data_IF_858138434095
#
_entry.id   IF_858138434095
#
_cell.length_a   1.000
_cell.length_b   1.000
_cell.length_c   1.000
_cell.angle_alpha   90.00
_cell.angle_beta   90.00
_cell.angle_gamma   90.00
#
_symmetry.space_group_name_H-M   'P 1'
#
loop_
_entity.id
_entity.type
_entity.pdbx_description
1 polymer ?
#
# COMPACT_ATOMS: atom_id res chain seq x y z
N UNK A 1 -12.22 1.12 -20.43
CA UNK A 1 -12.82 0.95 -18.85
C UNK A 1 -11.60 -0.16 -17.90
N UNK A 2 -11.77 0.86 -16.69
CA UNK A 2 -10.61 0.87 -15.26
C UNK A 2 -10.91 -0.94 -15.31
N UNK A 3 -10.02 -1.49 -15.28
CA UNK A 3 -9.15 -3.10 -14.51
C UNK A 3 -8.21 -2.51 -13.38
N UNK A 4 -8.49 -3.45 -12.40
CA UNK A 4 -7.09 -3.58 -11.50
C UNK A 4 -7.32 -4.99 -11.28
N UNK A 5 -6.18 -5.93 -11.60
CA UNK A 5 -5.64 -6.97 -11.69
C UNK A 5 -4.68 -7.27 -9.77
N UNK A 6 -5.22 -7.96 -8.96
CA UNK A 6 -4.94 -8.24 -7.63
C UNK A 6 -5.50 -8.49 -6.34
N UNK A 7 -5.32 -9.13 -5.56
CA UNK A 7 -6.18 -9.24 -4.30
C UNK A 7 -5.69 -8.13 -3.63
N UNK A 8 -6.99 -8.27 -2.39
CA UNK A 8 -6.98 -7.15 -1.12
C UNK A 8 -5.24 -7.64 -0.08
N UNK A 9 -5.29 -8.88 -0.43
CA UNK A 9 -4.14 -9.07 0.35
C UNK A 9 -2.71 -9.33 -0.08
N UNK A 10 -2.51 -8.05 -1.01
CA UNK A 10 -1.24 -7.53 -1.25
C UNK A 10 -1.29 -6.04 -1.63
N UNK A 11 0.18 -5.94 -2.42
CA UNK A 11 -0.06 -4.28 -2.56
C UNK A 11 -1.21 -4.03 -3.73
N UNK A 12 -2.39 -4.29 -3.75
CA UNK A 12 -3.11 -4.18 -4.75
C UNK A 12 -4.10 -3.40 -4.01
N UNK A 13 -4.07 -3.47 -2.58
CA UNK A 13 -4.81 -2.95 -1.34
C UNK A 13 -4.98 -1.41 -1.26
N UNK A 14 -3.75 -0.53 -2.47
CA UNK A 14 -3.76 0.57 -2.08
C UNK A 14 -4.50 1.55 -3.74
N UNK A 15 -4.49 0.64 -4.43
CA UNK A 15 -5.33 1.47 -5.71
C UNK A 15 -6.89 0.99 -5.29
N UNK A 16 -7.24 -0.06 -4.75
CA UNK A 16 -8.71 -0.89 -3.96
C UNK A 16 -9.07 0.29 -3.45
N UNK A 17 -8.10 0.72 -2.49
CA UNK A 17 -8.25 1.65 -1.38
C UNK A 17 -8.83 3.04 -1.55
N UNK A 18 -8.09 3.51 -3.22
CA UNK A 18 -8.62 4.93 -3.66
C UNK A 18 -9.61 4.48 -4.61
N UNK A 19 -10.23 3.90 -5.01
CA UNK A 19 -11.62 3.43 -5.93
C UNK A 19 -12.41 3.54 -4.63
N UNK A 20 -12.51 2.87 -3.87
CA UNK A 20 -12.92 2.94 -3.06
C UNK A 20 -13.80 4.20 -1.81
N UNK A 21 -12.61 5.21 -2.04
CA UNK A 21 -12.41 6.64 -1.64
C UNK A 21 -13.13 7.92 -3.00
N UNK A 22 -13.28 7.31 -4.22
CA UNK A 22 -13.86 7.60 -4.95
C UNK A 22 -15.31 7.46 -5.39
N UNK A 23 -15.54 5.70 -4.90
CA UNK A 23 -16.73 5.57 -5.85
C UNK A 23 -16.70 5.00 -6.89
N UNK A 24 -15.51 5.07 -8.21
CA UNK A 24 -15.35 5.17 -9.57
C UNK A 24 -15.46 3.76 -9.59
N UNK A 25 -16.26 3.45 -11.09
CA UNK A 25 -16.47 2.37 -11.47
C UNK A 25 -15.31 1.15 -11.84
N UNK A 26 -15.20 0.33 -11.82
CA UNK A 26 -13.80 -0.69 -12.17
C UNK A 26 -14.42 -2.29 -12.25
N UNK A 27 -13.48 -2.70 -12.81
CA UNK A 27 -13.59 -4.29 -13.16
C UNK A 27 -12.90 -4.68 -12.19
N UNK A 28 -12.58 -5.30 -11.02
CA UNK A 28 -11.81 -6.57 -10.55
C UNK A 28 -11.24 -7.66 -10.98
N UNK A 29 -10.38 -7.80 -11.06
CA UNK A 29 -10.19 -9.00 -11.08
C UNK A 29 -8.91 -9.87 -10.26
N UNK A 30 -9.32 -10.24 -9.72
CA UNK A 30 -8.59 -11.37 -8.70
C UNK A 30 -7.73 -11.81 -9.55
N UNK A 31 -6.38 -12.00 -8.82
CA UNK A 31 -5.05 -12.54 -9.25
C UNK A 31 -4.02 -12.92 -7.99
N UNK A 32 -4.20 -14.08 -7.16
CA UNK A 32 -3.13 -14.42 -6.33
C UNK A 32 -1.69 -14.75 -6.89
N UNK A 33 -0.59 -14.40 -5.78
CA UNK A 33 0.85 -14.53 -5.97
C UNK A 33 0.68 -15.74 -6.15
N UNK A 34 1.47 -16.80 -7.17
CA UNK A 34 1.60 -17.95 -6.77
C UNK A 34 2.22 -18.59 -6.11
N UNK A 35 3.42 -18.25 -5.48
CA UNK A 35 3.81 -18.53 -4.42
C UNK A 35 3.09 -18.72 -2.78
N UNK A 36 1.94 -18.57 -2.62
CA UNK A 36 0.94 -18.61 -1.66
C UNK A 36 -0.11 -19.92 -2.01
N UNK A 37 0.65 -20.83 -3.28
CA UNK A 37 -0.65 -21.67 -3.46
C UNK A 37 0.54 -22.68 -3.06
N UNK A 38 -0.13 -24.00 -2.58
CA UNK A 38 0.87 -25.09 -2.16
C UNK A 38 0.78 -25.96 -3.19
N UNK A 39 0.20 -25.98 -4.40
CA UNK A 39 0.27 -26.81 -5.49
C UNK A 39 -0.77 -26.59 -6.94
N UNK A 40 -0.37 -27.00 -8.32
CA UNK A 40 -1.30 -26.64 -9.08
C UNK A 40 -2.88 -26.65 -8.95
N UNK A 41 -3.54 -26.43 -9.55
CA UNK A 41 -5.26 -26.41 -9.13
C UNK A 41 -6.08 -25.53 -7.82
N UNK A 42 -4.73 -25.11 -6.78
CA UNK A 42 -4.89 -24.65 -5.21
C UNK A 42 -6.25 -23.19 -6.15
N UNK A 43 -5.80 -22.51 -6.70
CA UNK A 43 -6.62 -21.11 -7.34
C UNK A 43 -7.78 -21.48 -7.80
N UNK A 44 -7.68 -22.89 -7.90
CA UNK A 44 -9.31 -22.80 -8.88
C UNK A 44 -9.23 -22.36 -10.15
N UNK A 45 -10.72 -21.48 -10.60
CA UNK A 45 -10.58 -20.53 -11.72
C UNK A 45 -10.15 -19.10 -11.68
N UNK A 46 -9.43 -19.00 -10.44
CA UNK A 46 -8.60 -17.47 -9.97
C UNK A 46 -7.23 -17.66 -10.64
N UNK A 47 -6.98 -16.44 -11.57
CA UNK A 47 -5.36 -16.24 -11.74
C UNK A 47 -4.86 -16.16 -10.93
N UNK A 48 -3.53 -16.45 -10.77
CA UNK A 48 -2.55 -16.33 -10.41
C UNK A 48 -1.28 -15.56 -11.13
N UNK A 49 -0.62 -14.98 -10.14
CA UNK A 49 0.67 -13.91 -10.68
C UNK A 49 2.23 -14.97 -11.83
N UNK A 50 1.91 -16.43 -11.88
CA UNK A 50 2.33 -17.31 -12.99
C UNK A 50 1.34 -17.76 -13.88
N UNK A 51 -0.41 -17.12 -14.46
CA UNK A 51 -1.42 -17.65 -15.23
C UNK A 51 -0.47 -16.72 -16.49
N UNK A 52 -0.20 -18.15 -17.85
CA UNK A 52 -0.12 -17.37 -19.04
C UNK A 52 -1.23 -16.24 -19.02
N UNK A 53 -2.12 -16.14 -19.08
CA UNK A 53 -3.44 -15.16 -19.04
C UNK A 53 -2.73 -13.72 -18.48
N UNK A 54 -2.62 -13.84 -17.26
CA UNK A 54 -1.93 -12.58 -16.28
C UNK A 54 -0.78 -12.04 -17.04
N UNK A 55 0.17 -12.94 -17.50
CA UNK A 55 1.43 -12.44 -18.06
C UNK A 55 1.39 -11.96 -18.97
N UNK A 56 0.31 -11.92 -19.74
CA UNK A 56 0.07 -11.25 -21.07
C UNK A 56 -0.54 -9.61 -20.55
N UNK A 57 -0.97 -9.32 -19.41
CA UNK A 57 -1.09 -7.78 -18.51
C UNK A 57 0.30 -7.81 -17.94
N UNK A 58 0.60 -8.53 -16.97
CA UNK A 58 2.23 -8.16 -16.16
C UNK A 58 3.38 -9.32 -16.72
N UNK A 59 4.18 -8.54 -17.74
CA UNK A 59 5.34 -9.83 -17.95
C UNK A 59 6.26 -10.31 -16.62
N UNK A 60 6.06 -9.04 -15.73
CA UNK A 60 6.89 -9.39 -14.09
C UNK A 60 6.42 -10.29 -13.29
N UNK A 61 4.89 -11.18 -13.79
CA UNK A 61 4.32 -11.23 -12.57
C UNK A 61 4.12 -10.87 -11.43
N UNK A 62 3.80 -10.36 -10.92
CA UNK A 62 3.40 -9.07 -9.98
C UNK A 62 2.10 -8.48 -9.89
N UNK A 63 1.40 -8.55 -8.93
CA UNK A 63 0.28 -7.74 -8.78
C UNK A 63 0.38 -6.38 -7.91
N UNK A 64 -0.20 -5.25 -8.06
CA UNK A 64 -0.98 -5.07 -8.50
C UNK A 64 -0.38 -4.90 -10.03
N UNK A 65 -1.76 -4.93 -11.11
CA UNK A 65 -1.40 -4.00 -12.34
C UNK A 65 -2.58 -3.46 -12.89
N UNK A 66 -2.87 -2.39 -13.56
CA UNK A 66 -3.79 -1.81 -14.10
C UNK A 66 -4.20 -1.59 -15.32
N UNK A 67 -4.88 -1.98 -16.30
CA UNK A 67 -5.46 -1.86 -17.32
C UNK A 67 -6.19 -0.13 -17.65
N UNK A 68 -6.07 1.20 -17.27
CA UNK A 68 -7.26 1.96 -18.00
C UNK A 68 -7.23 2.45 -19.42
N UNK A 69 -8.42 1.44 -20.16
CA UNK A 69 -8.31 2.69 -21.55
C UNK A 69 -7.22 1.71 -22.55
N UNK A 70 -6.78 0.89 -22.30
CA UNK A 70 -5.51 0.06 -22.84
C UNK A 70 -4.16 0.52 -22.61
N UNK A 71 -3.91 1.54 -21.70
CA UNK A 71 -2.70 2.18 -20.36
C UNK A 71 -2.58 0.77 -18.97
N UNK A 72 -1.52 -0.02 -19.78
CA UNK A 72 -1.06 -0.68 -18.64
C UNK A 72 -0.18 -0.29 -17.62
N UNK A 73 -0.45 -0.05 -16.23
CA UNK A 73 0.38 0.30 -15.29
C UNK A 73 0.77 -0.92 -14.07
N UNK A 74 1.81 -1.11 -13.94
CA UNK A 74 2.07 -1.81 -12.69
C UNK A 74 3.00 -0.78 -11.76
N UNK A 75 3.43 -1.72 -10.80
CA UNK A 75 3.63 -0.49 -9.36
C UNK A 75 2.61 0.41 -8.90
N UNK A 76 2.47 -0.41 -7.41
CA UNK A 76 0.99 -0.10 -6.90
C UNK A 76 0.93 1.85 -6.38
N UNK A 77 2.79 1.98 -6.37
CA UNK A 77 1.87 3.86 -6.08
C UNK A 77 2.06 4.37 -7.13
N UNK A 78 2.62 4.22 -8.67
CA UNK A 78 2.40 5.04 -9.73
C UNK A 78 0.77 4.64 -10.32
N UNK A 79 0.32 4.06 -9.90
CA UNK A 79 -1.34 3.15 -9.78
C UNK A 79 -1.81 3.98 -9.58
N UNK A 80 -1.64 4.37 -8.35
CA UNK A 80 -2.09 5.01 -7.15
C UNK A 80 -2.33 7.09 -7.97
N UNK A 81 -1.39 7.37 -8.05
CA UNK A 81 -0.42 8.54 -8.43
C UNK A 81 -1.73 8.91 -9.65
N UNK A 82 -1.88 7.56 -11.16
CA UNK A 82 -2.04 7.94 -12.25
C UNK A 82 -3.79 7.53 -11.86
N UNK A 83 -4.36 7.30 -11.06
CA UNK A 83 -5.46 7.10 -10.73
C UNK A 83 -6.27 8.77 -9.91
N UNK A 84 -5.00 8.95 -9.16
CA UNK A 84 -5.68 10.18 -8.54
C UNK A 84 -5.57 11.76 -9.50
N UNK A 85 -4.36 11.67 -9.88
CA UNK A 85 -4.38 12.53 -11.17
C UNK A 85 -5.81 12.99 -11.86
N UNK A 86 -6.45 11.28 -12.63
CA UNK A 86 -7.42 11.30 -13.58
C UNK A 86 -8.40 11.29 -13.12
N UNK A 87 -8.96 10.83 -11.73
CA UNK A 87 -9.99 10.53 -11.71
C UNK A 87 -10.24 10.45 -10.03
N UNK A 88 -9.00 11.02 -9.17
CA UNK A 88 -9.19 10.79 -7.88
C UNK A 88 -9.95 12.35 -7.31
N UNK A 89 -10.40 13.31 -7.93
CA UNK A 89 -11.15 14.71 -7.45
C UNK A 89 -9.93 15.20 -6.56
N UNK A 90 -10.98 15.49 -5.07
CA UNK A 90 -10.07 16.00 -4.18
C UNK A 90 -8.64 14.89 -3.24
N UNK A 91 -8.68 13.94 -3.87
CA UNK A 91 -7.47 12.76 -3.59
C UNK A 91 -6.18 13.22 -4.58
N UNK A 92 -6.75 13.59 -5.93
CA UNK A 92 -5.74 14.44 -6.93
C UNK A 92 -4.80 15.61 -6.22
N UNK A 93 -4.04 16.08 -7.45
CA UNK A 93 -3.21 17.02 -7.19
C UNK A 93 -4.19 18.64 -7.82
N UNK A 94 -4.03 19.74 -6.90
CA UNK A 94 -4.65 20.93 -7.41
C UNK A 94 -4.10 21.47 -8.72
N UNK A 95 -2.51 21.34 -8.36
CA UNK A 95 -1.86 22.22 -9.18
C UNK A 95 -0.27 21.44 -9.62
N UNK A 96 0.35 22.10 -10.54
CA UNK A 96 2.05 20.91 -10.31
C UNK A 96 3.23 20.57 -9.26
N UNK A 97 2.81 21.70 -8.29
CA UNK A 97 3.34 21.62 -7.04
C UNK A 97 3.19 20.75 -6.05
N UNK A 98 1.55 20.34 -5.83
CA UNK A 98 1.11 19.36 -5.58
C UNK A 98 1.29 17.92 -5.92
N UNK A 99 1.58 18.04 -7.25
CA UNK A 99 1.69 16.78 -8.12
C UNK A 99 3.42 16.61 -7.66
N UNK A 100 4.47 16.77 -7.74
CA UNK A 100 5.68 16.53 -7.08
C UNK A 100 5.77 16.52 -5.84
N UNK A 101 4.87 17.02 -4.59
CA UNK A 101 4.86 16.51 -3.65
C UNK A 101 4.19 15.81 -3.39
N UNK A 102 3.42 15.35 -4.38
CA UNK A 102 2.67 13.60 -4.03
C UNK A 102 3.58 12.48 -4.73
N UNK A 103 4.30 12.82 -5.37
CA UNK A 103 5.44 11.43 -6.06
C UNK A 103 6.71 11.97 -5.69
N UNK A 104 7.30 12.78 -4.44
CA UNK A 104 8.25 12.73 -3.93
C UNK A 104 7.59 11.93 -2.50
N UNK A 105 6.52 12.04 -2.06
CA UNK A 105 6.28 11.60 -1.07
C UNK A 105 6.46 9.77 -1.23
N UNK A 106 5.69 9.43 -2.74
CA UNK A 106 5.27 8.31 -2.70
C UNK A 106 6.87 7.31 -3.22
N UNK A 107 7.65 8.50 -3.92
CA UNK A 107 9.13 7.87 -3.87
C UNK A 107 9.99 7.59 -2.50
N UNK A 108 9.20 8.72 -1.47
CA UNK A 108 9.98 8.17 0.79
C UNK A 108 9.43 7.05 0.57
N UNK A 109 8.31 6.48 0.69
CA UNK A 109 7.36 5.86 0.76
C UNK A 109 8.10 4.89 -0.03
N UNK A 110 8.62 4.21 -1.04
CA UNK A 110 8.90 3.38 -1.89
C UNK A 110 10.37 3.07 -1.49
N UNK A 111 11.15 4.25 -1.37
CA UNK A 111 12.65 3.65 -1.22
C UNK A 111 13.12 3.81 0.58
N UNK A 112 12.22 4.63 0.99
CA UNK A 112 12.84 5.13 2.76
C UNK A 112 12.42 4.40 3.55
N UNK A 113 11.02 3.41 3.43
CA UNK A 113 9.88 3.02 4.36
C UNK A 113 9.67 1.81 4.06
N UNK A 114 9.08 1.15 2.81
CA UNK A 114 8.29 0.20 2.47
C UNK A 114 9.77 -1.43 2.69
N UNK A 115 10.19 -0.76 2.01
CA UNK A 115 11.24 -2.42 2.33
C UNK A 115 11.49 -2.96 3.38
N UNK A 116 12.17 -2.45 4.74
CA UNK A 116 12.64 -2.39 6.09
C UNK A 116 11.13 -2.74 6.41
N UNK A 117 10.30 -1.81 6.54
CA UNK A 117 8.73 -2.23 6.96
C UNK A 117 7.81 -3.54 5.98
N UNK A 118 7.83 -3.90 5.43
CA UNK A 118 7.66 -5.69 5.02
C UNK A 118 8.63 -6.64 5.08
N UNK A 119 9.92 -6.09 5.19
CA UNK A 119 10.91 -7.15 5.50
C UNK A 119 10.43 -7.48 7.23
N UNK A 120 9.90 -6.24 8.34
CA UNK A 120 9.75 -6.58 9.31
C UNK A 120 8.11 -7.32 9.73
N UNK A 121 7.23 -7.33 8.75
CA UNK A 121 5.79 -7.29 8.81
C UNK A 121 6.64 -8.84 8.40
N UNK A 122 7.14 -9.50 7.77
CA UNK A 122 7.41 -10.69 7.79
C UNK A 122 8.22 -11.76 8.13
N UNK A 123 8.64 -10.95 8.93
CA UNK A 123 9.19 -12.05 10.05
C UNK A 123 8.42 -12.20 11.29
N UNK A 124 7.37 -11.08 11.32
CA UNK A 124 6.35 -11.25 12.64
C UNK A 124 5.25 -11.92 11.95
N UNK A 125 4.86 -12.58 10.82
CA UNK A 125 3.70 -12.98 10.38
C UNK A 125 4.41 -14.35 10.40
N UNK A 126 5.86 -14.65 9.91
CA UNK A 126 6.92 -16.18 10.12
C UNK A 126 6.98 -16.58 11.67
N UNK A 127 6.71 -16.05 12.84
CA UNK A 127 6.83 -16.23 14.02
C UNK A 127 8.37 -16.05 14.61
N UNK A 128 9.14 -14.81 13.87
CA UNK A 128 10.14 -14.65 13.83
C UNK A 128 10.13 -13.16 15.46
N UNK A 129 9.26 -13.22 15.54
CA UNK A 129 8.81 -11.74 16.88
C UNK A 129 9.00 -13.10 18.12
N UNK A 130 9.27 -14.10 18.26
CA UNK A 130 9.42 -15.05 18.97
C UNK A 130 10.83 -15.92 19.34
N UNK A 131 11.19 -15.63 18.45
CA UNK A 131 12.84 -15.95 18.09
C UNK A 131 14.26 -15.03 18.61
N UNK A 132 15.00 -15.49 19.42
CA UNK A 132 16.19 -14.23 19.18
C UNK A 132 16.63 -13.44 18.14
N UNK A 133 16.73 -14.78 16.72
CA UNK A 133 17.42 -14.19 15.80
C UNK A 133 16.23 -12.64 15.61
N UNK A 134 15.23 -13.44 15.00
CA UNK A 134 13.80 -12.56 14.75
C UNK A 134 14.15 -10.88 15.55
N UNK A 135 14.10 -11.61 16.44
CA UNK A 135 13.92 -10.41 17.71
C UNK A 135 15.03 -8.94 17.04
N UNK A 136 16.62 -9.97 16.74
CA UNK A 136 17.48 -8.63 16.78
C UNK A 136 17.21 -8.50 15.33
N UNK A 137 16.95 -8.89 14.25
CA UNK A 137 16.39 -8.84 13.12
C UNK A 137 15.73 -7.42 13.05
N UNK A 138 14.63 -7.44 13.58
CA UNK A 138 13.23 -6.97 14.09
C UNK A 138 13.57 -4.95 15.05
N UNK A 139 15.00 -5.51 15.30
CA UNK A 139 15.51 -4.65 16.16
C UNK A 139 16.45 -3.67 15.17
N UNK A 140 16.92 -4.12 14.36
CA UNK A 140 17.78 -3.23 13.23
C UNK A 140 16.96 -2.55 12.20
N UNK A 141 15.56 -3.45 11.65
CA UNK A 141 14.75 -2.74 11.13
C UNK A 141 14.09 -1.40 11.30
N UNK A 142 14.06 -1.65 12.84
CA UNK A 142 13.38 -0.68 13.45
C UNK A 142 13.83 0.18 13.61
N UNK A 143 15.33 0.31 14.49
CA UNK A 143 16.23 1.36 13.94
C UNK A 143 16.42 2.16 12.81
N UNK A 144 16.20 1.72 11.35
CA UNK A 144 16.34 2.24 10.38
C UNK A 144 15.34 2.81 9.90
N UNK A 145 13.97 2.59 10.33
CA UNK A 145 13.22 2.88 10.16
C UNK A 145 12.53 4.46 10.96
N UNK A 146 13.26 4.19 12.22
CA UNK A 146 13.50 5.88 12.84
C UNK A 146 13.87 7.03 11.95
N UNK A 147 14.58 6.84 11.31
CA UNK A 147 15.02 7.87 10.66
C UNK A 147 13.94 8.67 9.68
N UNK A 148 13.42 7.65 8.63
CA UNK A 148 12.14 8.18 7.95
C UNK A 148 11.17 8.61 8.53
N UNK A 149 10.79 7.62 9.76
CA UNK A 149 9.45 8.07 10.71
C UNK A 149 9.69 9.47 11.55
N UNK A 150 11.03 9.93 12.28
CA UNK A 150 10.98 10.56 12.30
C UNK A 150 11.22 11.98 11.45
N UNK A 151 11.40 11.74 10.13
CA UNK A 151 11.26 12.77 8.90
C UNK A 151 9.67 13.45 8.53
N UNK A 152 8.40 12.09 8.97
CA UNK A 152 7.59 12.01 8.98
C UNK A 152 7.07 12.89 9.67
N UNK A 153 7.31 12.38 11.11
CA UNK A 153 6.51 13.10 12.21
C UNK A 153 6.82 14.60 12.03
N UNK A 154 8.21 15.46 12.02
CA UNK A 154 8.65 16.22 11.92
C UNK A 154 7.98 17.18 10.60
N UNK A 155 7.09 16.87 9.82
CA UNK A 155 6.86 16.85 8.62
C UNK A 155 4.87 17.06 9.31
N UNK A 156 4.44 16.05 9.99
CA UNK A 156 2.95 16.24 10.12
C UNK A 156 2.83 17.38 11.22
N UNK A 157 3.57 17.42 12.15
CA UNK A 157 3.59 18.28 12.88
C UNK A 157 2.93 19.91 12.80
N UNK A 158 1.86 20.33 13.53
CA UNK A 158 0.69 21.09 13.00
C UNK A 158 0.29 20.89 11.99
N UNK A 159 0.56 19.87 10.87
CA UNK A 159 -0.42 19.29 9.79
C UNK A 159 -1.28 18.11 9.92
N UNK A 160 -2.61 18.47 9.09
CA UNK A 160 -3.64 17.00 9.43
C UNK A 160 -2.89 15.82 8.13
N UNK A 161 -2.71 16.03 6.90
CA UNK A 161 -2.43 15.64 5.92
C UNK A 161 -0.48 16.11 5.26
N UNK A 162 -0.36 14.87 4.56
CA UNK A 162 0.78 15.03 3.76
C UNK A 162 1.28 16.18 3.21
N UNK A 163 -0.01 16.67 1.82
CA UNK A 163 0.21 17.77 1.09
C UNK A 163 -1.12 18.67 1.05
N UNK A 164 -1.03 19.70 1.02
CA UNK A 164 -2.23 20.86 0.91
C UNK A 164 -3.18 20.43 2.54
N UNK A 165 -4.23 21.03 2.67
CA UNK A 165 -4.71 20.52 3.77
C UNK A 165 -6.46 19.38 3.69
N UNK A 166 -5.77 18.45 2.99
CA UNK A 166 -7.34 17.20 2.92
C UNK A 166 -6.32 16.24 2.48
N UNK A 167 -6.64 14.98 2.77
CA UNK A 167 -6.77 13.90 2.54
C UNK A 167 -6.15 13.68 0.76
N UNK A 168 -4.89 13.25 0.55
CA UNK A 168 -4.35 13.18 -0.68
C UNK A 168 -4.10 11.40 -1.08
N UNK A 169 -3.90 11.41 -2.25
CA UNK A 169 -2.92 9.75 -2.67
C UNK A 169 -1.86 10.02 -1.79
N UNK A 170 -0.90 11.01 -1.50
CA UNK A 170 0.04 10.87 -0.44
C UNK A 170 -0.06 10.44 0.48
N UNK A 171 -1.20 10.87 1.08
CA UNK A 171 -1.23 10.33 2.82
C UNK A 171 -1.74 8.49 2.28
N UNK A 172 -2.57 8.27 1.26
CA UNK A 172 -3.04 7.05 1.34
C UNK A 172 -1.81 5.99 1.02
N UNK A 173 -0.63 6.44 0.39
CA UNK A 173 0.24 5.66 -0.18
C UNK A 173 1.36 5.66 0.85
N UNK A 174 1.26 6.86 1.80
CA UNK A 174 2.80 6.58 2.71
C UNK A 174 1.95 6.03 4.11
N UNK A 175 0.29 5.78 3.96
CA UNK A 175 -0.12 5.26 5.03
C UNK A 175 -0.40 3.47 4.90
N UNK A 176 -0.76 2.78 3.44
CA UNK A 176 -0.61 1.56 3.70
C UNK A 176 1.09 1.21 3.64
N UNK A 177 1.98 2.04 3.36
CA UNK A 177 3.52 1.57 3.76
C UNK A 177 3.76 1.54 5.39
N UNK A 178 3.67 2.92 5.72
CA UNK A 178 3.44 3.07 7.46
C UNK A 178 3.14 1.62 7.96
N UNK A 179 1.76 1.42 7.56
CA UNK A 179 1.12 0.29 8.19
C UNK A 179 1.60 -1.15 8.02
N UNK A 180 2.72 -1.71 7.45
CA UNK A 180 3.43 -3.07 7.89
C UNK A 180 4.16 -2.75 9.02
N UNK A 181 4.57 -1.62 9.58
CA UNK A 181 5.72 -1.23 10.58
C UNK A 181 5.09 -1.68 11.86
N UNK A 182 3.35 -1.82 12.21
CA UNK A 182 2.72 -1.50 13.00
C UNK A 182 1.93 -2.62 13.76
N UNK A 183 2.92 -3.89 13.43
CA UNK A 183 3.27 -4.98 14.27
C UNK A 183 4.25 -4.82 14.90
N UNK A 184 5.19 -4.06 15.06
CA UNK A 184 5.88 -3.88 16.11
C UNK A 184 5.04 -2.76 17.31
N UNK A 185 5.48 -3.50 18.82
CA UNK A 185 4.55 -2.64 19.52
C UNK A 185 4.43 -1.34 19.71
N UNK A 186 6.08 -1.10 19.92
CA UNK A 186 6.20 0.57 20.01
C UNK A 186 6.58 1.71 19.08
N UNK A 187 7.36 1.14 17.86
CA UNK A 187 7.92 2.22 16.67
C UNK A 187 7.08 2.85 16.54
N UNK A 188 5.99 3.00 15.92
CA UNK A 188 4.85 4.13 15.67
C UNK A 188 4.48 4.89 17.22
N UNK A 189 4.29 4.55 18.09
CA UNK A 189 4.08 5.38 19.02
C UNK A 189 5.32 6.32 19.62
N UNK A 190 6.15 5.59 19.16
CA UNK A 190 7.30 6.75 19.31
C UNK A 190 7.33 7.91 18.45
N UNK A 191 6.57 8.19 17.84
CA UNK A 191 6.47 8.94 16.57
C UNK A 191 4.97 9.32 16.69
N UNK A 192 4.27 10.62 17.90
CA UNK A 192 2.83 10.85 17.95
C UNK A 192 2.56 10.89 17.06
N UNK A 193 2.90 12.38 15.97
CA UNK A 193 2.26 12.87 14.67
C UNK A 193 2.06 11.84 13.86
N UNK A 194 2.99 10.99 13.43
CA UNK A 194 2.61 9.94 12.25
C UNK A 194 1.50 8.46 13.18
N UNK A 195 2.00 8.45 14.42
CA UNK A 195 0.67 7.83 15.13
C UNK A 195 -0.80 8.48 14.88
N UNK A 196 -0.66 9.89 15.16
CA UNK A 196 -1.95 10.41 15.29
C UNK A 196 -2.77 10.32 14.04
N UNK A 197 -1.40 11.02 12.98
CA UNK A 197 -2.14 10.96 11.22
C UNK A 197 -2.35 9.31 10.58
N UNK A 198 -1.80 8.23 11.06
CA UNK A 198 -1.81 6.81 10.57
C UNK A 198 -3.39 6.17 11.21
N UNK A 199 -3.79 6.81 12.38
CA UNK A 199 -5.14 6.35 12.80
C UNK A 199 -6.36 7.14 12.26
N UNK A 200 -5.59 8.44 11.78
CA UNK A 200 -6.96 9.53 10.94
C UNK A 200 -7.45 8.68 9.69
N UNK A 201 -6.06 8.56 9.63
CA UNK A 201 -5.94 7.63 7.78
C UNK A 201 -6.84 6.59 7.57
N UNK A 202 -6.79 5.72 8.42
CA UNK A 202 -6.79 3.99 8.91
C UNK A 202 -8.77 4.13 9.55
N UNK A 203 -9.04 5.61 10.18
CA UNK A 203 -10.40 5.85 10.69
C UNK A 203 -11.55 6.14 9.46
N UNK A 204 -11.49 6.11 7.91
CA UNK A 204 -11.99 6.70 6.63
C UNK A 204 -12.63 5.24 6.50
N UNK A 205 -14.06 6.21 6.26
CA UNK A 205 -14.83 4.39 5.64
C UNK A 205 -14.82 3.74 4.87
N UNK A 206 -13.41 4.31 3.67
CA UNK A 206 -12.87 3.96 2.53
C UNK A 206 -11.79 2.78 3.06
N UNK A 207 -11.03 3.48 3.84
CA UNK A 207 -9.83 2.22 4.56
C UNK A 207 -10.63 0.74 4.72
N UNK A 208 -11.45 1.57 6.14
CA UNK A 208 -12.64 0.24 6.82
C UNK A 208 -13.33 -0.52 5.43
N UNK A 209 -13.68 -0.13 4.44
CA UNK A 209 -14.35 -1.22 3.52
C UNK A 209 -13.51 -1.44 2.97
N UNK A 210 -12.23 -0.92 2.35
CA UNK A 210 -11.53 -2.01 2.01
C UNK A 210 -11.08 -3.21 2.82
N UNK A 211 -10.27 -2.63 4.25
CA UNK A 211 -9.93 -3.57 4.71
C UNK A 211 -10.98 -4.51 4.88
N UNK A 212 -12.11 -4.59 5.16
CA UNK A 212 -13.27 -5.39 5.27
C UNK A 212 -13.30 -6.36 4.64
N UNK A 213 -13.08 -6.09 2.69
CA UNK A 213 -12.87 -6.91 1.87
C UNK A 213 -11.34 -8.14 2.21
N UNK A 214 -10.15 -6.99 2.62
CA UNK A 214 -8.98 -7.43 2.47
C UNK A 214 -9.03 -8.99 3.67
N UNK A 215 -9.93 -8.78 4.97
CA UNK A 215 -9.90 -9.58 6.15
C UNK A 215 -10.64 -10.70 5.55
N UNK A 216 -11.69 -10.83 4.49
CA UNK A 216 -12.54 -12.24 4.08
C UNK A 216 -11.93 -12.50 3.01
N UNK A 217 -10.59 -12.33 2.28
CA UNK A 217 -10.06 -13.57 1.69
C UNK A 217 -9.18 -14.08 2.06
N UNK A 218 -8.93 -15.40 1.41
CA UNK A 218 -8.31 -16.29 2.81
C UNK A 218 -6.87 -15.91 3.00
N UNK A 219 -6.57 -16.46 3.71
CA UNK A 219 -4.76 -16.20 4.37
C UNK A 219 -4.00 -16.80 3.01
#
# INVERSE_FOLDING_TARGET
>A
MLTIYGVYRSRASRPLWLLEETGMPFTHVPVIQAYRLSGPGEAGDMLNTASPEFLKVNPHGQIPAMDDDGLVLTESLAITLHLARKHGGGLGPADAAELALMENWALVAATAVEGDAVEMLFIFRDGGGKTPEGQAAIAVLAEKLRRPLRRLDRHLAGRNWLVGDRFTVADLNMAEVVRYAQGHPTLVAEFPEVARWLAAAQARPAFKAMWAKRMAEPE
#
